data_IF_701086603303
#
_entry.id   IF_701086603303
#
_cell.length_a   1.000
_cell.length_b   1.000
_cell.length_c   1.000
_cell.angle_alpha   90.00
_cell.angle_beta   90.00
_cell.angle_gamma   90.00
#
_symmetry.space_group_name_H-M   'P 1'
#
loop_
_entity.id
_entity.type
_entity.pdbx_description
1 polymer ?
#
# COMPACT_ATOMS: atom_id res chain seq x y z
N UNK A 1 -12.14 32.96 -14.19
CA UNK A 1 -10.92 32.57 -13.56
C UNK A 1 -11.15 33.46 -12.19
N UNK A 2 -10.74 32.58 -10.79
CA UNK A 2 -10.53 33.61 -10.14
C UNK A 2 -9.52 33.24 -10.30
N UNK A 3 -8.85 34.40 -9.42
CA UNK A 3 -7.20 34.99 -9.24
C UNK A 3 -7.07 34.03 -7.85
N UNK A 4 -6.55 33.19 -7.83
CA UNK A 4 -5.45 32.53 -6.56
C UNK A 4 -4.00 32.48 -6.95
N UNK A 5 -3.43 33.35 -5.62
CA UNK A 5 -1.87 33.22 -5.56
C UNK A 5 -1.30 32.53 -4.64
N UNK A 6 -0.15 31.67 -4.86
CA UNK A 6 0.96 30.95 -4.04
C UNK A 6 0.85 31.66 -2.57
N UNK A 7 0.31 32.82 -2.32
CA UNK A 7 0.61 33.23 -0.52
C UNK A 7 -0.24 32.86 -0.31
N UNK A 8 -1.43 32.57 -0.93
CA UNK A 8 -2.86 32.33 -0.45
C UNK A 8 -2.85 30.73 0.13
N UNK A 9 -2.24 30.02 -0.63
CA UNK A 9 -1.77 29.06 -0.04
C UNK A 9 -0.99 28.16 0.63
N UNK A 10 0.29 29.49 0.98
CA UNK A 10 1.64 28.88 1.75
C UNK A 10 1.43 29.16 2.68
N UNK A 11 0.17 30.50 3.39
CA UNK A 11 -0.21 30.35 4.61
C UNK A 11 -1.01 29.17 5.36
N UNK A 12 -1.26 28.08 4.11
CA UNK A 12 -1.91 27.04 4.72
C UNK A 12 -1.10 26.11 4.98
N UNK A 13 -0.07 25.81 3.65
CA UNK A 13 1.23 25.19 3.41
C UNK A 13 2.52 25.38 3.44
N UNK A 14 3.45 25.80 4.62
CA UNK A 14 4.48 26.88 4.84
C UNK A 14 5.42 26.43 3.45
N UNK A 15 5.50 24.68 3.52
CA UNK A 15 6.28 24.21 2.73
C UNK A 15 5.79 24.10 1.02
N UNK A 16 6.43 25.09 0.06
CA UNK A 16 6.00 24.63 -1.49
C UNK A 16 6.05 23.40 -2.13
N UNK A 17 6.73 22.95 -1.58
CA UNK A 17 7.40 21.65 -2.20
C UNK A 17 5.66 20.49 -1.52
N UNK A 18 5.33 20.22 -0.39
CA UNK A 18 4.63 20.04 -0.03
C UNK A 18 3.20 20.33 -0.93
N UNK A 19 3.19 22.10 -0.66
CA UNK A 19 1.99 22.26 -1.33
C UNK A 19 1.70 21.83 -2.73
N UNK A 20 2.57 21.73 -3.93
CA UNK A 20 2.71 21.43 -4.73
C UNK A 20 2.03 19.68 -5.01
N UNK A 21 2.74 19.08 -3.66
CA UNK A 21 2.62 17.71 -3.41
C UNK A 21 0.74 17.11 -3.55
N UNK A 22 0.46 17.85 -2.49
CA UNK A 22 -0.61 18.15 -1.63
C UNK A 22 -1.85 18.54 -2.68
N UNK A 23 -1.88 19.72 -3.43
CA UNK A 23 -2.53 20.22 -4.70
C UNK A 23 -2.65 19.09 -5.99
N UNK A 24 -1.45 18.55 -6.27
CA UNK A 24 -1.30 17.85 -7.15
C UNK A 24 -2.27 16.17 -6.44
N UNK A 25 -2.18 15.51 -5.66
CA UNK A 25 -3.22 14.97 -4.91
C UNK A 25 -4.60 15.24 -4.61
N UNK A 26 -4.93 16.11 -4.25
CA UNK A 26 -6.36 16.56 -4.50
C UNK A 26 -6.71 17.40 -6.09
N UNK A 27 -6.27 17.37 -6.60
CA UNK A 27 -6.34 17.59 -8.48
C UNK A 27 -6.68 16.25 -8.85
N UNK A 28 -5.87 15.32 -8.31
CA UNK A 28 -6.28 13.47 -8.69
C UNK A 28 -7.50 13.58 -8.25
N UNK A 29 -8.02 13.51 -7.15
CA UNK A 29 -9.29 13.30 -6.24
C UNK A 29 -9.92 13.86 -7.30
N UNK A 30 -10.40 15.08 -7.32
CA UNK A 30 -11.37 15.56 -8.44
C UNK A 30 -11.49 15.03 -9.73
N UNK A 31 -10.49 14.97 -10.50
CA UNK A 31 -10.21 14.00 -11.43
C UNK A 31 -11.23 12.66 -11.63
N UNK A 32 -10.69 11.98 -10.26
CA UNK A 32 -11.52 10.39 -10.15
C UNK A 32 -12.86 10.87 -9.56
N UNK A 33 -13.33 12.05 -9.98
CA UNK A 33 -14.81 12.26 -9.53
C UNK A 33 -15.30 12.59 -8.06
N UNK A 34 -14.41 13.23 -7.23
CA UNK A 34 -14.58 13.69 -5.97
C UNK A 34 -15.33 14.93 -5.93
N UNK A 35 -16.37 15.44 -5.08
CA UNK A 35 -16.78 16.74 -5.01
C UNK A 35 -16.44 17.54 -4.90
N UNK A 36 -16.51 18.83 -5.28
CA UNK A 36 -15.48 20.24 -5.32
C UNK A 36 -16.45 20.72 -4.55
N UNK A 37 -15.30 21.32 -3.19
CA UNK A 37 -16.13 22.39 -2.21
C UNK A 37 -15.77 23.94 -2.09
N UNK A 38 -15.81 24.06 -3.74
CA UNK A 38 -15.86 25.67 -3.97
C UNK A 38 -16.27 25.40 -5.67
N UNK A 39 -17.23 26.97 -6.01
CA UNK A 39 -17.51 26.74 -7.28
C UNK A 39 -16.40 26.48 -9.01
N UNK A 40 -16.96 26.07 -9.50
CA UNK A 40 -15.91 25.63 -10.53
C UNK A 40 -16.56 26.96 -11.65
N UNK A 41 -15.63 27.69 -11.83
CA UNK A 41 -15.97 28.20 -12.74
C UNK A 41 -15.19 27.52 -13.95
N UNK A 42 -14.34 28.25 -15.15
CA UNK A 42 -13.83 27.18 -16.22
C UNK A 42 -12.15 27.02 -15.62
N UNK A 43 -12.31 26.70 -14.46
CA UNK A 43 -10.64 26.19 -13.26
C UNK A 43 -10.72 24.98 -13.93
N UNK A 44 -9.39 24.59 -14.11
CA UNK A 44 -8.73 23.15 -14.02
C UNK A 44 -8.52 22.61 -12.78
N UNK A 45 -8.47 21.04 -12.33
CA UNK A 45 -8.18 20.67 -11.53
C UNK A 45 -7.29 20.97 -10.53
N UNK A 46 -5.74 21.47 -10.88
CA UNK A 46 -5.13 21.73 -10.53
C UNK A 46 -5.81 23.57 -9.88
N UNK A 47 -6.33 24.18 -10.55
CA UNK A 47 -6.14 25.05 -9.88
C UNK A 47 -7.84 25.57 -9.04
N UNK A 48 -8.22 24.56 -9.16
CA UNK A 48 -9.98 24.21 -8.41
C UNK A 48 -9.11 23.62 -7.01
N UNK A 49 -8.13 22.83 -6.88
CA UNK A 49 -7.33 22.17 -6.06
C UNK A 49 -6.47 23.17 -4.45
N UNK A 50 -6.22 24.27 -5.59
CA UNK A 50 -5.06 25.06 -5.18
C UNK A 50 -6.28 26.68 -4.25
N UNK A 51 -7.24 26.66 -4.93
CA UNK A 51 -8.23 27.40 -4.71
C UNK A 51 -9.07 26.97 -3.29
N UNK A 52 -9.35 25.19 -3.34
CA UNK A 52 -9.88 24.29 -2.09
C UNK A 52 -8.98 25.00 -1.05
N UNK A 53 -7.58 24.72 -1.16
CA UNK A 53 -6.28 24.77 -0.17
C UNK A 53 -6.60 26.50 0.49
N UNK A 54 -6.70 27.33 -0.50
CA UNK A 54 -6.67 28.43 -0.17
C UNK A 54 -7.60 29.24 1.05
N UNK A 55 -9.08 28.79 0.54
CA UNK A 55 -10.32 28.88 1.55
C UNK A 55 -10.23 27.51 2.39
N UNK A 56 -9.13 26.98 2.65
CA UNK A 56 -8.98 26.30 4.02
C UNK A 56 -10.25 25.07 3.67
N UNK A 57 -11.36 24.79 2.55
CA UNK A 57 -12.51 23.74 2.74
C UNK A 57 -11.90 22.34 2.64
N UNK A 58 -10.33 22.39 2.18
CA UNK A 58 -9.75 20.75 2.48
C UNK A 58 -8.79 21.28 3.64
N UNK A 59 -8.39 19.88 4.94
CA UNK A 59 -7.37 20.16 5.55
C UNK A 59 -6.39 19.39 5.05
N UNK A 60 -5.03 20.17 5.29
CA UNK A 60 -3.61 19.66 4.30
C UNK A 60 -3.29 18.14 4.96
N UNK A 61 -3.43 17.80 6.37
CA UNK A 61 -3.11 16.65 6.59
C UNK A 61 -4.30 15.10 6.25
N UNK A 62 -5.55 15.73 5.82
CA UNK A 62 -6.07 14.58 5.42
C UNK A 62 -5.56 14.40 3.86
N UNK A 63 -5.13 15.19 3.38
CA UNK A 63 -4.80 15.36 1.92
C UNK A 63 -3.51 14.22 2.35
N UNK A 64 -2.44 14.70 3.07
CA UNK A 64 -1.32 13.85 3.08
C UNK A 64 -1.55 12.10 3.48
N UNK A 65 -2.90 12.37 4.36
CA UNK A 65 -2.73 10.98 5.01
C UNK A 65 -3.63 9.93 3.65
N UNK A 66 -4.35 11.02 2.46
CA UNK A 66 -4.65 10.21 1.64
C UNK A 66 -3.62 9.89 0.01
N UNK A 67 -3.02 10.58 0.57
CA UNK A 67 -1.68 10.70 -0.44
C UNK A 67 -0.80 9.11 -0.16
N UNK A 68 -0.61 9.32 1.45
CA UNK A 68 0.17 8.04 1.96
C UNK A 68 -0.61 7.31 1.83
N UNK A 69 -1.96 6.45 1.96
CA UNK A 69 -2.76 5.69 1.57
C UNK A 69 -2.73 4.88 0.06
N UNK A 70 -2.58 6.34 -0.70
CA UNK A 70 -2.61 5.94 -2.12
C UNK A 70 -1.49 5.23 -3.10
N UNK A 71 -0.06 5.84 -2.17
CA UNK A 71 0.94 5.29 -2.51
C UNK A 71 1.17 3.99 -1.78
N UNK A 72 0.74 3.65 -1.03
CA UNK A 72 0.82 2.15 0.11
C UNK A 72 0.19 1.56 -0.74
N UNK A 73 -1.12 1.63 -1.44
CA UNK A 73 -1.38 0.91 -2.52
C UNK A 73 -1.14 -0.28 -3.06
N UNK A 74 0.02 0.58 -3.88
CA UNK A 74 0.69 0.31 -5.13
C UNK A 74 1.89 -0.72 -4.94
N UNK A 75 2.03 -1.49 -3.71
CA UNK A 75 2.91 -2.19 -2.98
C UNK A 75 1.96 -3.70 -2.77
N UNK A 76 1.14 -3.70 -3.56
CA UNK A 76 0.97 -5.16 -4.00
C UNK A 76 1.60 -6.02 -4.87
N UNK A 77 2.85 -6.65 -4.55
CA UNK A 77 3.43 -7.93 -5.47
C UNK A 77 2.93 -8.77 -5.14
N UNK A 78 1.97 -9.41 -6.27
CA UNK A 78 1.53 -10.61 -6.37
C UNK A 78 2.62 -11.65 -6.41
N UNK A 79 3.72 -11.33 -5.74
CA UNK A 79 5.06 -12.27 -5.87
C UNK A 79 4.77 -13.43 -4.54
N UNK A 80 3.70 -12.83 -3.84
CA UNK A 80 4.05 -13.66 -2.46
C UNK A 80 2.78 -14.45 -2.56
N UNK A 81 2.07 -14.76 -3.42
CA UNK A 81 1.60 -16.25 -3.70
C UNK A 81 2.75 -17.39 -3.85
N UNK A 82 3.03 -18.52 -2.99
CA UNK A 82 3.69 -19.43 -3.57
C UNK A 82 3.01 -20.34 -4.62
N UNK A 83 3.73 -20.32 -5.16
CA UNK A 83 3.47 -21.20 -6.72
C UNK A 83 2.71 -22.44 -6.30
N UNK A 84 1.82 -22.67 -6.10
CA UNK A 84 1.10 -23.91 -5.96
C UNK A 84 1.94 -25.29 -6.60
N UNK A 85 2.90 -25.01 -6.95
CA UNK A 85 3.39 -26.09 -7.84
C UNK A 85 4.89 -26.34 -7.05
N UNK A 86 5.59 -25.12 -6.37
CA UNK A 86 6.44 -25.20 -5.31
C UNK A 86 6.40 -25.99 -4.10
N UNK A 87 5.36 -25.35 -3.33
CA UNK A 87 4.50 -26.61 -2.57
C UNK A 87 4.42 -27.75 -2.72
N UNK A 88 3.78 -28.63 -3.69
CA UNK A 88 3.65 -29.69 -4.23
C UNK A 88 4.89 -30.80 -4.49
N UNK A 89 5.99 -30.30 -4.96
CA UNK A 89 7.25 -30.30 -5.22
C UNK A 89 7.37 -30.68 -3.64
N UNK A 90 8.37 -29.72 -2.91
CA UNK A 90 8.89 -29.75 -1.59
C UNK A 90 7.83 -31.03 -0.81
N UNK A 91 6.90 -31.17 -0.83
CA UNK A 91 6.21 -32.20 -0.06
C UNK A 91 6.45 -33.71 -0.44
N UNK A 92 6.80 -33.76 -2.35
CA UNK A 92 6.32 -35.11 -3.12
C UNK A 92 8.01 -35.66 -2.56
N UNK A 93 8.85 -34.49 -2.53
CA UNK A 93 10.39 -35.17 -1.83
C UNK A 93 10.65 -35.08 -1.02
N UNK A 94 9.82 -34.63 0.06
CA UNK A 94 9.80 -35.29 1.76
C UNK A 94 9.54 -36.93 1.89
N UNK A 95 8.19 -37.01 1.36
CA UNK A 95 8.08 -38.29 0.82
C UNK A 95 8.32 -39.33 0.32
N UNK A 96 9.17 -39.18 -1.00
CA UNK A 96 10.38 -39.81 -1.36
C UNK A 96 11.23 -40.22 -0.38
N UNK A 97 12.05 -39.16 0.91
CA UNK A 97 13.41 -39.29 0.94
C UNK A 97 12.77 -39.85 2.47
N UNK A 98 11.42 -40.35 2.85
CA UNK A 98 11.23 -40.38 3.89
C UNK A 98 10.78 -42.34 3.64
N UNK A 99 10.18 -42.62 2.37
CA UNK A 99 9.95 -43.62 1.88
C UNK A 99 11.11 -44.61 1.34
N UNK A 100 12.35 -43.99 1.37
CA UNK A 100 13.78 -44.01 0.85
C UNK A 100 14.98 -44.76 1.99
N UNK A 101 14.36 -44.58 3.11
CA UNK A 101 15.14 -44.70 4.42
C UNK A 101 14.75 -46.36 4.51
N UNK A 102 15.82 -46.88 4.74
CA UNK A 102 15.80 -48.31 5.19
C UNK A 102 15.23 -48.73 6.41
N UNK A 103 14.17 -49.56 6.93
CA UNK A 103 13.87 -49.88 8.29
C UNK A 103 14.73 -49.80 9.01
N UNK A 104 14.93 -49.00 10.56
CA UNK A 104 15.92 -49.40 11.56
C UNK A 104 16.22 -50.44 12.26
N UNK A 105 17.17 -51.55 11.87
CA UNK A 105 16.73 -52.65 12.50
C UNK A 105 16.90 -52.91 13.75
N UNK A 106 15.69 -53.28 14.47
CA UNK A 106 15.19 -53.24 15.86
C UNK A 106 16.30 -54.75 15.99
N UNK A 107 17.20 -54.07 17.58
CA UNK A 107 17.58 -55.09 18.43
C UNK A 107 16.74 -55.31 19.00
N UNK A 108 16.35 -56.46 18.87
CA UNK A 108 15.09 -57.23 20.19
C UNK A 108 16.40 -58.02 20.64
N UNK A 109 17.42 -57.82 21.48
CA UNK A 109 18.24 -58.61 21.97
C UNK A 109 17.30 -58.62 23.83
N UNK A 110 17.14 -59.63 24.50
CA UNK A 110 16.69 -60.27 25.65
C UNK A 110 17.72 -60.24 26.47
N UNK A 111 16.96 -59.84 27.98
CA UNK A 111 17.36 -60.35 29.08
C UNK A 111 16.81 -60.10 29.75
N UNK A 112 15.60 -61.07 30.80
CA UNK A 112 14.89 -60.89 31.46
C UNK A 112 15.23 -62.36 32.19
N UNK A 113 16.01 -62.64 32.76
CA UNK A 113 16.35 -63.75 33.88
C UNK A 113 17.82 -63.64 35.09
N UNK A 114 17.36 -62.76 36.00
CA UNK A 114 18.14 -63.33 37.22
C UNK A 114 17.28 -63.35 38.58
N UNK A 115 17.27 -64.07 38.94
CA UNK A 115 16.96 -64.75 40.05
C UNK A 115 15.97 -64.05 41.45
#
# INVERSE_FOLDING_TARGET
MARVTVEDCVDKIPNRFDLVLLAAQRAREISGGAELLVDRDRDKNPVVALREIAESKVKPKHLEESLVQNLQKVQIDDDDTPDEIGSQSRSAEALRLTAAAPPRPTNIATDFDKG
#
